data_IF_077926133102
#
_entry.id   IF_077926133102
#
_cell.length_a   1.000
_cell.length_b   1.000
_cell.length_c   1.000
_cell.angle_alpha   90.00
_cell.angle_beta   90.00
_cell.angle_gamma   90.00
#
_symmetry.space_group_name_H-M   'P 1'
#
loop_
_entity.id
_entity.type
_entity.pdbx_description
1 polymer ?
#
# COMPACT_ATOMS: atom_id res chain seq x y z
N UNK A 1 16.04 3.08 12.52
CA UNK A 1 14.99 3.36 12.00
C UNK A 1 15.12 3.42 10.21
N UNK A 2 14.64 2.61 9.61
CA UNK A 2 14.82 2.40 8.33
C UNK A 2 14.00 3.15 7.18
N UNK A 3 12.79 2.77 7.66
CA UNK A 3 11.76 3.13 6.91
C UNK A 3 10.63 4.29 7.77
N UNK A 4 10.35 4.82 7.37
CA UNK A 4 8.66 5.55 7.68
C UNK A 4 7.52 5.34 6.80
N UNK A 5 6.53 4.92 7.60
CA UNK A 5 5.50 5.15 6.60
C UNK A 5 3.87 5.79 7.55
N UNK A 6 3.73 6.45 6.51
CA UNK A 6 2.46 7.65 6.54
C UNK A 6 1.20 7.25 6.28
N UNK A 7 0.19 7.19 6.95
CA UNK A 7 -1.11 6.49 7.05
C UNK A 7 -2.34 7.92 7.63
N UNK A 8 -2.36 8.56 6.63
CA UNK A 8 -3.26 9.74 7.38
C UNK A 8 -4.48 9.16 7.70
N UNK A 9 -5.04 8.28 6.78
CA UNK A 9 -6.90 8.00 7.41
C UNK A 9 -6.70 6.13 7.49
N UNK A 10 -6.35 6.40 8.39
CA UNK A 10 -6.14 4.43 8.82
C UNK A 10 -7.89 4.15 9.09
N UNK A 11 -7.65 2.80 9.76
CA UNK A 11 -9.62 2.15 9.64
C UNK A 11 -9.06 0.82 10.52
N UNK A 12 -10.06 0.55 11.40
CA UNK A 12 -11.07 -0.66 11.80
C UNK A 12 -11.33 -1.50 10.57
N UNK A 13 -11.18 -2.53 9.91
CA UNK A 13 -11.63 -3.10 8.88
C UNK A 13 -12.14 -4.65 9.51
N UNK A 14 -13.25 -4.22 9.10
CA UNK A 14 -14.46 -5.36 9.43
C UNK A 14 -14.85 -6.23 8.70
N UNK A 15 -14.67 -7.46 8.21
CA UNK A 15 -15.27 -8.00 7.52
C UNK A 15 -16.34 -9.06 8.13
N UNK A 16 -17.61 -9.14 7.56
CA UNK A 16 -18.69 -10.09 7.87
C UNK A 16 -19.04 -10.71 6.77
N UNK A 17 -18.98 -11.90 7.15
CA UNK A 17 -19.43 -12.99 6.19
C UNK A 17 -20.83 -13.65 6.55
N UNK A 18 -21.20 -13.63 5.24
CA UNK A 18 -22.92 -13.97 5.53
C UNK A 18 -23.43 -15.03 4.37
N UNK A 19 -24.20 -15.86 4.44
CA UNK A 19 -24.61 -16.47 2.98
C UNK A 19 -26.21 -15.68 2.86
N UNK A 20 -25.76 -15.77 1.11
CA UNK A 20 -26.96 -15.17 1.24
C UNK A 20 -28.11 -13.88 1.74
N UNK A 21 -26.58 -12.22 1.60
CA UNK A 21 -26.88 -11.74 2.06
C UNK A 21 -27.78 -10.84 1.34
N UNK A 22 -29.37 -10.26 2.03
CA UNK A 22 -30.12 -9.55 1.34
C UNK A 22 -30.64 -8.36 1.90
N UNK A 23 -31.24 -7.44 0.91
CA UNK A 23 -31.54 -6.06 1.57
C UNK A 23 -32.70 -5.87 2.25
N UNK A 24 -33.09 -5.10 2.89
CA UNK A 24 -34.31 -5.02 3.82
C UNK A 24 -34.59 -5.94 5.07
N UNK A 25 -33.75 -6.56 5.28
CA UNK A 25 -33.89 -7.75 5.93
C UNK A 25 -32.75 -8.23 7.22
N UNK A 26 -33.17 -9.27 8.42
CA UNK A 26 -32.11 -9.67 9.18
C UNK A 26 -31.15 -10.16 8.27
N UNK A 27 -29.69 -9.99 8.61
CA UNK A 27 -28.90 -10.88 8.28
C UNK A 27 -28.38 -11.42 9.28
N UNK A 28 -27.68 -12.94 9.26
CA UNK A 28 -26.85 -13.20 10.27
C UNK A 28 -25.69 -13.61 10.23
N UNK A 29 -24.47 -13.03 10.69
CA UNK A 29 -22.88 -13.12 10.08
C UNK A 29 -22.90 -14.44 10.83
N UNK A 30 -22.25 -15.28 10.15
CA UNK A 30 -21.21 -16.76 10.39
C UNK A 30 -20.16 -16.30 11.10
N UNK A 31 -19.76 -15.50 10.47
CA UNK A 31 -18.02 -15.07 10.82
C UNK A 31 -17.81 -13.30 11.17
N UNK A 32 -16.76 -12.92 12.20
CA UNK A 32 -16.59 -11.26 11.92
C UNK A 32 -15.11 -11.47 12.25
N UNK A 33 -14.42 -10.89 11.23
CA UNK A 33 -13.03 -11.10 11.20
C UNK A 33 -12.60 -9.13 11.22
N UNK A 34 -11.78 -8.90 12.88
CA UNK A 34 -11.61 -7.66 12.19
C UNK A 34 -9.87 -7.42 12.71
N UNK A 35 -9.48 -6.67 11.79
CA UNK A 35 -8.12 -6.61 11.54
C UNK A 35 -7.91 -4.71 11.49
N UNK A 36 -6.65 -3.87 11.63
CA UNK A 36 -6.64 -2.89 11.23
C UNK A 36 -5.97 -2.68 10.26
N UNK A 37 -6.21 -1.43 9.48
CA UNK A 37 -6.15 -1.38 7.99
C UNK A 37 -6.02 0.08 8.11
N UNK A 38 -5.21 0.51 6.80
CA UNK A 38 -4.65 1.58 6.08
C UNK A 38 -3.34 1.20 5.77
N UNK A 39 -3.06 1.72 4.00
CA UNK A 39 -2.17 1.42 3.25
C UNK A 39 -0.92 1.70 3.97
N UNK A 40 -0.42 2.26 4.24
CA UNK A 40 0.92 2.86 5.08
C UNK A 40 1.18 1.83 6.53
N UNK A 41 -0.01 1.58 7.18
CA UNK A 41 0.43 0.64 8.36
C UNK A 41 0.50 -0.96 7.73
N UNK A 42 -0.20 -1.11 6.77
CA UNK A 42 0.11 -2.28 6.11
C UNK A 42 1.33 -2.82 5.40
N UNK A 43 2.18 -1.53 5.01
CA UNK A 43 3.22 -1.67 4.71
C UNK A 43 4.41 -1.68 5.60
N UNK A 44 3.98 -1.08 6.91
CA UNK A 44 4.77 -0.94 7.57
C UNK A 44 4.77 -2.33 8.87
N UNK A 45 3.51 -3.44 8.50
CA UNK A 45 3.60 -4.35 9.25
C UNK A 45 4.41 -5.44 8.31
N UNK A 46 3.92 -5.44 7.41
CA UNK A 46 4.90 -6.37 6.32
C UNK A 46 6.48 -6.31 6.39
N UNK A 47 6.72 -4.74 6.68
CA UNK A 47 8.38 -4.63 6.51
C UNK A 47 8.91 -4.71 8.13
N UNK A 48 8.31 -4.83 8.72
CA UNK A 48 9.16 -5.17 10.55
C UNK A 48 8.73 -6.71 9.82
N UNK A 49 7.57 -7.59 9.69
CA UNK A 49 7.72 -9.02 9.74
C UNK A 49 8.98 -9.16 8.75
N UNK A 50 9.53 -8.85 7.84
CA UNK A 50 10.53 -8.96 6.84
C UNK A 50 12.26 -8.80 7.42
N UNK A 51 11.73 -7.76 8.87
CA UNK A 51 12.86 -7.84 9.74
C UNK A 51 13.80 -6.03 9.15
N UNK A 52 12.92 -5.52 8.45
CA UNK A 52 13.16 -4.14 8.63
C UNK A 52 12.65 -3.49 9.68
N UNK A 53 13.84 -2.53 9.90
CA UNK A 53 13.30 -1.82 10.86
C UNK A 53 12.22 -0.35 10.81
N UNK A 54 10.71 -0.24 11.12
CA UNK A 54 9.88 0.48 10.83
C UNK A 54 9.09 1.05 11.41
N UNK A 55 8.95 2.32 11.12
CA UNK A 55 7.83 3.81 12.29
C UNK A 55 6.49 3.94 11.18
N UNK A 56 5.66 3.86 11.90
CA UNK A 56 4.31 4.29 11.42
C UNK A 56 4.30 5.22 12.16
N UNK A 57 3.45 6.32 11.42
CA UNK A 57 3.05 7.68 11.82
C UNK A 57 1.94 8.19 10.96
N UNK A 58 1.34 8.83 11.33
CA UNK A 58 -0.08 9.47 10.86
C UNK A 58 -1.10 9.47 11.83
N UNK A 59 -2.47 9.71 11.22
CA UNK A 59 -3.70 10.05 11.80
C UNK A 59 -3.99 9.08 12.67
N UNK A 60 -4.69 8.82 14.19
CA UNK A 60 -5.19 8.13 14.65
C UNK A 60 -5.85 8.30 16.05
N UNK A 61 -7.42 7.86 15.74
CA UNK A 61 -8.67 8.19 17.07
C UNK A 61 -7.74 7.78 18.04
N UNK A 62 -7.98 8.58 19.38
CA UNK A 62 -7.36 8.81 20.62
C UNK A 62 -8.54 7.05 21.31
N UNK A 63 -10.13 7.04 21.12
CA UNK A 63 -10.68 6.64 21.70
C UNK A 63 -10.67 5.03 21.42
N UNK A 64 -10.57 4.09 20.18
CA UNK A 64 -10.11 3.29 19.93
C UNK A 64 -8.93 2.95 19.03
N UNK A 65 -7.72 3.47 19.84
CA UNK A 65 -6.50 3.23 19.55
C UNK A 65 -5.93 1.67 19.91
N UNK A 66 -6.37 1.36 21.14
CA UNK A 66 -6.01 0.16 21.79
C UNK A 66 -5.76 -1.52 20.50
N UNK A 67 -5.86 -1.73 19.44
CA UNK A 67 -6.44 -2.63 18.95
C UNK A 67 -4.74 -2.07 17.44
N UNK A 68 -4.59 -0.87 17.27
CA UNK A 68 -3.17 -0.61 16.80
C UNK A 68 -2.35 -0.97 17.42
N UNK A 69 -2.22 -0.42 18.29
CA UNK A 69 -0.86 -0.59 19.73
C UNK A 69 -1.00 -1.86 19.83
N UNK A 70 -1.83 -2.93 20.13
CA UNK A 70 -1.62 -4.38 20.09
C UNK A 70 -0.49 -5.04 18.97
N UNK A 71 -1.34 -4.42 17.56
CA UNK A 71 -1.02 -5.00 16.54
C UNK A 71 0.57 -4.67 16.35
N UNK A 72 0.96 -3.35 16.26
CA UNK A 72 2.14 -2.56 16.23
C UNK A 72 3.14 -3.05 17.19
N UNK A 73 2.99 -3.16 18.74
CA UNK A 73 3.40 -4.35 19.23
C UNK A 73 3.59 -5.69 19.39
N UNK A 74 2.91 -6.47 18.36
CA UNK A 74 2.96 -7.72 18.01
C UNK A 74 3.80 -7.90 16.99
N UNK A 75 3.82 -6.79 16.14
CA UNK A 75 4.65 -7.16 14.75
C UNK A 75 6.03 -6.03 14.83
N UNK A 76 6.52 -5.53 15.88
CA UNK A 76 7.54 -4.90 16.28
C UNK A 76 7.51 -3.59 15.95
N UNK A 77 6.55 -2.17 15.07
CA UNK A 77 6.40 -1.94 14.37
C UNK A 77 6.41 -0.51 15.15
N UNK A 78 7.33 0.76 14.94
CA UNK A 78 7.27 1.32 15.92
C UNK A 78 6.25 2.22 15.96
N UNK A 79 5.54 2.65 17.31
CA UNK A 79 4.26 3.91 16.86
C UNK A 79 4.39 5.12 17.18
N UNK A 80 4.40 6.07 16.18
CA UNK A 80 4.25 7.39 16.35
C UNK A 80 3.56 8.10 15.78
N UNK A 81 2.15 7.03 15.97
CA UNK A 81 0.72 7.49 15.47
C UNK A 81 0.70 8.64 16.22
N UNK A 82 0.24 10.27 15.67
CA UNK A 82 -0.44 11.50 16.56
C UNK A 82 -2.18 10.71 16.62
N UNK A 83 -2.42 10.73 17.97
CA UNK A 83 -3.36 10.68 19.05
C UNK A 83 -4.64 11.92 18.27
N UNK A 84 -5.21 11.72 17.69
CA UNK A 84 -6.54 12.65 17.30
C UNK A 84 -8.10 12.67 17.96
N UNK A 85 -8.58 13.29 18.85
CA UNK A 85 -9.79 13.15 19.82
C UNK A 85 -10.46 12.65 18.57
N UNK A 86 -11.82 11.44 19.18
CA UNK A 86 -12.17 10.99 18.75
C UNK A 86 -12.08 9.32 18.05
N UNK A 87 -12.82 8.75 17.03
CA UNK A 87 -12.55 7.30 16.72
C UNK A 87 -12.08 7.22 15.45
N UNK A 88 -10.81 6.30 15.35
CA UNK A 88 -10.77 5.75 14.12
C UNK A 88 -11.30 5.22 13.28
N UNK A 89 -12.16 5.52 11.98
CA UNK A 89 -13.46 4.63 11.20
C UNK A 89 -13.06 3.31 11.34
N UNK A 90 -14.47 2.90 11.16
CA UNK A 90 -14.59 1.51 10.50
C UNK A 90 -14.97 1.40 9.40
N UNK A 91 -14.10 0.75 8.71
CA UNK A 91 -14.44 -0.03 7.36
C UNK A 91 -15.16 -1.28 7.17
N UNK A 92 -16.21 -1.27 6.92
CA UNK A 92 -17.43 -2.69 6.39
C UNK A 92 -17.04 -3.29 5.44
N UNK A 93 -16.38 -4.60 5.18
CA UNK A 93 -16.88 -5.49 4.69
C UNK A 93 -17.64 -7.06 4.42
N UNK A 94 -18.80 -6.56 3.48
CA UNK A 94 -19.68 -7.65 3.80
C UNK A 94 -19.56 -9.04 2.71
N UNK A 95 -18.81 -9.95 2.83
CA UNK A 95 -18.64 -11.42 2.11
C UNK A 95 -19.78 -12.00 1.29
N UNK A 96 -20.31 -12.12 0.69
CA UNK A 96 -21.63 -12.98 0.71
C UNK A 96 -21.15 -14.45 0.17
N UNK A 97 -21.08 -15.46 0.99
CA UNK A 97 -20.22 -16.56 0.80
C UNK A 97 -21.04 -17.32 -0.33
N UNK A 98 -22.37 -17.47 -0.26
CA UNK A 98 -23.31 -17.52 -1.35
C UNK A 98 -22.45 -17.64 -2.96
N UNK A 99 -22.31 -16.23 -3.47
CA UNK A 99 -21.84 -16.25 -4.14
C UNK A 99 -20.47 -15.28 -4.41
N UNK A 100 -19.78 -15.64 -3.62
CA UNK A 100 -18.41 -14.62 -3.56
C UNK A 100 -18.83 -13.24 -3.86
N UNK A 101 -19.60 -12.35 -3.76
CA UNK A 101 -19.53 -10.96 -3.85
C UNK A 101 -19.21 -10.53 -2.93
N UNK A 102 -18.71 -9.08 -2.75
CA UNK A 102 -17.77 -8.26 -1.45
C UNK A 102 -19.17 -6.69 -1.90
N UNK A 103 -19.38 -6.63 -0.97
CA UNK A 103 -19.90 -4.68 -0.62
C UNK A 103 -19.08 -4.24 0.67
N UNK A 104 -18.44 -2.78 0.54
CA UNK A 104 -17.42 -2.48 1.04
C UNK A 104 -18.20 -1.41 1.42
N UNK A 105 -18.10 -0.51 2.87
CA UNK A 105 -19.14 0.43 3.56
C UNK A 105 -17.88 1.57 4.06
N UNK A 106 -17.28 2.35 3.67
CA UNK A 106 -16.39 3.28 4.00
C UNK A 106 -16.47 4.74 4.54
N UNK A 107 -16.52 4.86 5.54
CA UNK A 107 -16.62 5.83 6.23
C UNK A 107 -15.42 6.78 5.91
N UNK A 108 -15.59 8.26 5.94
CA UNK A 108 -15.01 9.21 5.69
C UNK A 108 -13.83 9.41 6.65
N UNK A 109 -13.76 9.05 8.14
CA UNK A 109 -12.61 8.84 8.41
C UNK A 109 -12.99 10.17 9.64
N UNK A 110 -11.73 10.62 10.48
CA UNK A 110 -11.78 11.55 11.55
C UNK A 110 -11.36 12.93 10.64
N UNK A 111 -12.03 13.89 11.29
CA UNK A 111 -11.95 15.75 11.07
C UNK A 111 -10.36 15.87 11.79
N UNK A 112 -9.21 16.08 11.20
CA UNK A 112 -7.93 16.24 11.60
C UNK A 112 -7.76 17.51 11.69
N UNK A 113 -7.65 18.43 12.83
CA UNK A 113 -7.24 19.91 12.80
C UNK A 113 -5.45 20.22 12.62
N UNK A 114 -5.71 21.17 12.36
CA UNK A 114 -4.23 22.06 12.17
C UNK A 114 -3.40 21.61 12.51
N UNK A 115 -3.57 21.64 14.70
CA UNK A 115 -2.34 21.55 15.14
C UNK A 115 -2.11 20.46 15.15
N UNK A 116 -2.69 19.27 14.96
CA UNK A 116 -2.31 17.89 15.08
C UNK A 116 -1.37 17.16 13.40
N UNK A 117 -1.74 18.36 12.70
CA UNK A 117 -1.08 17.99 11.40
C UNK A 117 0.50 18.84 11.21
N UNK A 118 0.57 20.07 12.13
CA UNK A 118 1.62 19.89 12.21
C UNK A 118 2.72 19.18 12.64
N UNK A 119 2.25 18.47 13.90
CA UNK A 119 2.76 17.37 14.89
C UNK A 119 3.45 15.92 13.46
N UNK A 120 2.90 16.10 12.65
CA UNK A 120 3.11 15.34 11.13
C UNK A 120 4.47 15.42 10.42
N UNK A 121 4.45 17.30 10.38
CA UNK A 121 5.65 17.56 10.17
C UNK A 121 6.83 17.72 10.73
N UNK A 122 6.67 18.10 11.64
CA UNK A 122 7.91 17.78 13.37
C UNK A 122 8.03 16.44 12.96
N UNK A 123 7.33 15.71 12.98
CA UNK A 123 8.09 14.33 13.01
C UNK A 123 8.70 13.98 11.92
N UNK A 124 8.49 14.43 10.85
CA UNK A 124 8.94 14.12 9.27
C UNK A 124 10.27 15.05 9.33
N UNK A 125 10.45 15.93 9.84
CA UNK A 125 11.51 16.91 9.64
C UNK A 125 13.05 16.27 10.80
N UNK A 126 12.20 15.92 11.89
CA UNK A 126 13.03 15.17 13.28
C UNK A 126 13.90 14.02 12.67
N UNK A 127 13.25 12.90 11.56
CA UNK A 127 14.11 11.99 10.86
C UNK A 127 14.71 12.13 9.71
N UNK A 128 14.43 13.57 8.91
CA UNK A 128 15.68 13.68 7.89
C UNK A 128 16.83 13.17 8.08
N UNK A 129 17.57 12.79 7.25
CA UNK A 129 18.77 11.66 7.68
C UNK A 129 18.92 10.65 8.61
N UNK A 130 17.73 10.50 9.25
CA UNK A 130 17.89 8.98 10.07
C UNK A 130 17.20 7.92 9.18
N UNK A 131 15.76 8.11 8.91
CA UNK A 131 15.56 6.89 7.70
C UNK A 131 15.73 6.99 6.57
N UNK A 132 15.93 6.25 5.58
CA UNK A 132 16.01 5.89 4.17
C UNK A 132 15.09 6.25 3.26
N UNK A 133 13.69 5.87 3.90
CA UNK A 133 12.67 5.69 3.17
C UNK A 133 11.16 6.13 3.61
N UNK A 134 10.62 7.34 2.97
CA UNK A 134 9.51 7.43 3.87
C UNK A 134 7.90 6.91 2.51
N UNK A 135 7.66 6.60 3.19
CA UNK A 135 6.45 5.74 2.46
C UNK A 135 4.86 6.58 2.71
N UNK A 136 4.27 6.43 2.33
CA UNK A 136 2.91 7.71 2.28
C UNK A 136 1.79 6.71 1.56
N UNK A 137 0.59 6.53 1.67
CA UNK A 137 -0.07 5.70 1.47
C UNK A 137 -1.56 5.77 2.07
N UNK A 138 -2.63 5.51 1.05
CA UNK A 138 -4.05 5.76 1.49
C UNK A 138 -4.33 7.05 1.33
N UNK A 139 -6.04 6.99 1.39
CA UNK A 139 -6.71 8.09 1.56
C UNK A 139 -6.33 9.48 2.30
N UNK A 140 -6.74 10.34 2.42
CA UNK A 140 -6.82 11.65 3.18
C UNK A 140 -7.95 11.86 3.94
N UNK A 141 -8.37 12.15 5.38
CA UNK A 141 -9.28 12.41 5.79
C UNK A 141 -9.96 13.93 5.71
N UNK A 142 -11.13 13.81 6.38
CA UNK A 142 -11.34 15.72 6.39
C UNK A 142 -10.61 16.75 7.44
N UNK A 143 -10.39 17.69 6.62
CA UNK A 143 -9.40 18.90 7.05
C UNK A 143 -8.25 19.05 6.93
N UNK A 144 -7.94 17.69 6.29
CA UNK A 144 -6.54 17.81 5.21
C UNK A 144 -6.89 17.86 3.58
N UNK A 145 -5.85 18.92 3.19
CA UNK A 145 -5.72 19.24 1.91
C UNK A 145 -5.42 18.39 0.70
N UNK A 146 -6.04 18.23 -0.26
CA UNK A 146 -5.79 16.60 -0.91
C UNK A 146 -4.44 16.77 -1.72
N UNK A 147 -3.74 17.61 -2.01
CA UNK A 147 -2.51 18.17 -1.66
C UNK A 147 -1.30 17.66 -1.32
N UNK A 148 -1.81 17.26 0.20
CA UNK A 148 -0.78 16.84 1.26
C UNK A 148 0.83 16.13 0.85
N UNK A 149 -0.09 15.23 0.08
CA UNK A 149 1.19 14.38 -0.24
C UNK A 149 2.29 14.94 -1.64
N UNK A 150 1.56 15.69 -2.12
CA UNK A 150 2.44 16.39 -2.97
C UNK A 150 3.34 17.68 -2.49
N UNK A 151 2.45 17.72 -1.41
CA UNK A 151 3.21 18.90 -0.90
C UNK A 151 4.68 18.30 0.04
N UNK A 152 4.17 17.14 0.92
CA UNK A 152 5.28 16.47 1.41
C UNK A 152 6.42 16.04 0.56
N UNK A 153 5.94 15.27 -0.62
CA UNK A 153 6.77 14.94 -1.77
C UNK A 153 7.98 16.36 -1.92
N UNK A 154 7.39 17.61 -2.37
CA UNK A 154 8.27 18.45 -2.94
C UNK A 154 9.12 19.05 -2.08
N UNK A 155 8.92 19.24 -0.62
CA UNK A 155 9.59 19.44 0.59
C UNK A 155 10.60 18.84 1.11
N UNK A 156 10.36 17.72 1.20
CA UNK A 156 11.29 16.66 0.80
C UNK A 156 11.97 15.63 -0.13
N UNK A 157 12.12 16.29 -1.14
CA UNK A 157 12.77 15.58 -2.72
C UNK A 157 14.08 15.71 -2.09
N UNK A 158 15.18 14.30 -2.70
CA UNK A 158 16.01 14.58 -2.28
C UNK A 158 16.79 14.43 -0.54
N UNK A 159 16.10 14.09 0.37
CA UNK A 159 16.35 14.16 1.96
C UNK A 159 15.80 13.02 2.21
N UNK A 160 15.51 11.94 1.40
CA UNK A 160 15.10 10.36 1.97
C UNK A 160 15.94 9.74 0.34
N UNK A 161 16.62 8.73 0.69
CA UNK A 161 16.41 8.07 -0.46
C UNK A 161 15.96 7.13 -1.15
N UNK A 162 14.75 7.61 -0.99
CA UNK A 162 13.61 7.39 -1.99
C UNK A 162 11.99 7.91 -0.99
N UNK A 163 11.23 8.14 -1.35
CA UNK A 163 9.74 8.77 -1.49
C UNK A 163 8.99 8.15 -2.27
N UNK A 164 8.01 6.84 -1.35
CA UNK A 164 7.43 6.24 -1.66
C UNK A 164 5.38 6.87 -1.43
N UNK A 165 4.67 6.94 -2.83
CA UNK A 165 3.59 7.37 -2.90
C UNK A 165 2.60 5.94 -3.36
N UNK A 166 1.58 5.71 -2.38
CA UNK A 166 0.47 3.91 -2.78
C UNK A 166 -0.67 5.49 -2.41
N UNK A 167 -1.28 6.02 -3.29
CA UNK A 167 -2.48 6.42 -2.86
C UNK A 167 -3.40 6.53 -4.15
N UNK A 168 -4.37 7.09 -3.88
CA UNK A 168 -6.09 6.67 -5.20
C UNK A 168 -7.00 7.92 -5.43
N UNK A 169 -7.13 8.10 -6.33
CA UNK A 169 -8.24 9.11 -6.33
C UNK A 169 -7.80 10.47 -6.88
N UNK A 170 -8.04 11.84 -6.08
CA UNK A 170 -7.77 13.05 -6.01
C UNK A 170 -6.34 12.86 -4.89
N UNK A 171 -6.23 12.41 -4.06
CA UNK A 171 -4.97 12.66 -3.70
C UNK A 171 -3.31 11.74 -4.69
N UNK A 172 -3.70 11.07 -5.18
CA UNK A 172 -3.49 10.52 -6.23
C UNK A 172 -2.76 11.35 -7.22
N UNK A 173 -3.82 11.79 -7.76
CA UNK A 173 -3.94 12.94 -8.84
C UNK A 173 -3.50 14.22 -8.20
N UNK A 174 -3.06 15.10 -7.18
CA UNK A 174 -2.80 16.11 -6.67
C UNK A 174 -1.32 15.60 -6.89
N UNK A 175 -0.67 14.68 -6.32
CA UNK A 175 0.94 14.02 -6.35
C UNK A 175 0.97 14.18 -8.05
N UNK A 176 0.27 13.78 -8.93
CA UNK A 176 1.17 13.35 -10.29
C UNK A 176 0.51 14.31 -10.96
N UNK A 177 -0.12 15.39 -10.75
CA UNK A 177 -0.19 16.86 -11.44
C UNK A 177 0.95 17.83 -10.87
N UNK A 178 2.18 17.59 -9.40
CA UNK A 178 2.61 18.20 -8.82
C UNK A 178 4.06 18.47 -9.92
N UNK A 179 5.01 19.52 -9.87
CA UNK A 179 6.06 19.73 -10.80
C UNK A 179 7.47 18.65 -10.32
N UNK A 180 7.66 18.10 -8.75
CA UNK A 180 7.74 17.29 -7.93
C UNK A 180 7.42 16.05 -7.80
N UNK A 181 7.72 14.89 -8.33
CA UNK A 181 7.25 13.49 -8.41
C UNK A 181 8.05 12.70 -7.01
N UNK A 182 7.35 11.38 -6.51
CA UNK A 182 7.93 11.17 -6.10
C UNK A 182 8.82 9.97 -6.90
N UNK A 183 9.53 9.27 -6.21
CA UNK A 183 10.87 8.33 -6.33
C UNK A 183 9.79 7.24 -7.35
N UNK A 184 8.68 6.71 -5.96
CA UNK A 184 7.87 5.58 -6.44
C UNK A 184 6.33 5.50 -6.21
N UNK A 185 5.84 5.46 -7.35
CA UNK A 185 4.43 4.87 -7.67
C UNK A 185 3.60 3.13 -7.79
N UNK A 186 2.93 2.86 -7.09
CA UNK A 186 2.31 1.68 -7.40
C UNK A 186 0.78 1.57 -7.78
N UNK A 187 0.55 2.46 -8.81
CA UNK A 187 -1.23 1.98 -9.60
C UNK A 187 -1.30 0.97 -9.76
N UNK A 188 -2.43 0.45 -9.68
CA UNK A 188 -2.75 -0.55 -10.55
C UNK A 188 -3.37 0.12 -12.17
N UNK A 189 -3.17 -1.02 -12.96
CA UNK A 189 -3.70 -0.72 -14.38
C UNK A 189 -4.89 0.40 -14.49
N UNK A 190 -6.14 0.57 -13.75
CA UNK A 190 -6.79 1.23 -13.81
C UNK A 190 -6.55 2.89 -13.24
N UNK A 191 -5.90 2.36 -12.12
CA UNK A 191 -5.88 3.76 -11.80
C UNK A 191 -4.29 4.84 -12.78
N UNK A 192 -3.41 3.97 -13.27
CA UNK A 192 -2.60 4.40 -14.28
C UNK A 192 -3.32 4.78 -15.30
N UNK A 193 -4.35 4.11 -16.07
CA UNK A 193 -5.16 4.49 -17.27
C UNK A 193 -5.98 5.71 -16.70
N UNK A 194 -6.75 6.27 -15.70
CA UNK A 194 -7.25 7.20 -14.92
C UNK A 194 -6.38 8.43 -15.12
N UNK A 195 -4.67 8.23 -15.02
CA UNK A 195 -3.83 8.89 -14.68
C UNK A 195 -3.72 9.65 -15.97
N UNK A 196 -3.08 8.71 -17.05
CA UNK A 196 -3.05 9.41 -18.16
C UNK A 196 -4.13 9.77 -18.92
N UNK A 197 -5.55 9.51 -18.68
CA UNK A 197 -6.69 9.86 -19.18
C UNK A 197 -7.08 9.17 -20.58
N UNK A 198 -6.65 7.51 -20.65
CA UNK A 198 -6.78 6.30 -22.06
C UNK A 198 -6.85 5.27 -21.82
N UNK A 199 -7.06 4.67 -22.81
CA UNK A 199 -6.76 2.70 -22.19
C UNK A 199 -5.26 3.04 -22.72
N UNK A 200 -4.73 1.41 -21.92
CA UNK A 200 -3.49 0.64 -22.48
C UNK A 200 -3.33 -0.94 -22.27
N UNK A 201 -3.83 -0.92 -23.50
CA UNK A 201 -4.54 -2.56 -24.04
C UNK A 201 -3.29 -3.19 -24.39
N UNK A 202 -2.06 -2.57 -23.87
CA UNK A 202 -0.71 -3.76 -24.00
C UNK A 202 0.30 -3.56 -23.24
N UNK A 203 1.34 -4.26 -22.80
CA UNK A 203 2.22 -4.64 -22.24
C UNK A 203 3.03 -3.06 -22.64
N UNK A 204 3.47 -2.91 -24.31
CA UNK A 204 4.04 -1.40 -24.76
C UNK A 204 3.56 -0.33 -24.05
N UNK A 205 2.18 -0.32 -24.08
CA UNK A 205 1.68 0.95 -23.52
C UNK A 205 1.69 0.97 -22.09
N UNK A 206 1.73 0.49 -21.15
CA UNK A 206 1.86 0.37 -20.03
C UNK A 206 3.27 0.79 -19.76
N UNK A 207 4.22 -0.03 -20.65
CA UNK A 207 5.53 0.44 -20.29
C UNK A 207 5.80 1.67 -20.86
N UNK A 208 5.83 2.38 -21.84
CA UNK A 208 6.19 3.80 -22.40
C UNK A 208 5.13 4.78 -21.06
N UNK A 209 3.84 4.42 -20.93
CA UNK A 209 3.70 5.64 -20.03
C UNK A 209 4.00 5.41 -18.68
N UNK A 210 4.47 4.52 -18.04
CA UNK A 210 5.41 4.32 -16.74
C UNK A 210 6.67 5.09 -16.97
N UNK A 211 7.38 4.84 -18.48
CA UNK A 211 8.58 5.50 -18.67
C UNK A 211 8.50 7.51 -18.91
N UNK A 212 6.93 7.78 -18.83
CA UNK A 212 6.65 9.12 -19.45
C UNK A 212 7.00 9.77 -17.98
N UNK A 213 6.42 9.48 -16.63
CA UNK A 213 6.50 9.69 -15.26
C UNK A 213 8.07 9.34 -15.00
N UNK A 214 9.08 8.22 -14.93
CA UNK A 214 10.13 8.28 -14.85
C UNK A 214 10.64 9.23 -15.44
N UNK A 215 10.24 10.07 -16.87
CA UNK A 215 11.27 10.82 -17.66
C UNK A 215 11.25 12.52 -16.66
N UNK A 216 9.73 12.28 -16.04
CA UNK A 216 10.11 13.35 -15.11
C UNK A 216 10.67 13.88 -13.82
N UNK A 217 11.20 12.40 -13.42
CA UNK A 217 12.66 12.46 -12.52
C UNK A 217 11.89 11.39 -11.05
N UNK A 218 10.55 10.62 -11.37
CA UNK A 218 10.34 8.90 -11.12
C UNK A 218 11.61 8.04 -11.15
N UNK A 219 12.02 7.38 -9.97
CA UNK A 219 13.15 6.36 -9.95
C UNK A 219 11.99 4.78 -10.68
N UNK A 220 10.84 4.89 -9.84
CA UNK A 220 10.56 2.91 -10.94
C UNK A 220 8.94 3.32 -10.59
N UNK A 221 8.46 3.00 -11.62
CA UNK A 221 6.89 2.70 -11.33
C UNK A 221 6.73 1.03 -11.28
N UNK A 222 5.39 0.76 -10.37
CA UNK A 222 5.12 -0.62 -10.39
C UNK A 222 3.09 -0.82 -10.41
N UNK A 223 3.35 -1.35 -11.68
CA UNK A 223 2.05 -1.61 -12.51
C UNK A 223 1.41 -2.87 -12.11
N UNK A 224 0.17 -3.04 -11.62
CA UNK A 224 -0.14 -4.07 -10.62
C UNK A 224 -1.67 -4.24 -11.32
N UNK A 225 -1.54 -5.60 -11.96
CA UNK A 225 -2.55 -6.65 -13.03
C UNK A 225 -3.36 -7.89 -12.28
N UNK A 226 -3.51 -7.33 -11.00
CA UNK A 226 -4.28 -8.48 -10.27
C UNK A 226 -3.71 -10.01 -10.51
N UNK A 227 -4.29 -10.76 -10.87
CA UNK A 227 -3.61 -12.12 -11.11
C UNK A 227 -3.15 -12.18 -12.26
N UNK A 228 -2.27 -11.04 -13.19
CA UNK A 228 -1.83 -11.03 -14.15
C UNK A 228 -0.18 -10.42 -14.07
N UNK A 229 -0.48 -9.70 -13.13
CA UNK A 229 1.09 -10.15 -11.80
C UNK A 229 1.24 -8.51 -12.18
N UNK A 230 2.22 -8.37 -12.21
CA UNK A 230 2.75 -6.96 -12.25
C UNK A 230 4.43 -6.62 -13.03
N UNK A 231 4.29 -5.21 -13.35
CA UNK A 231 5.46 -4.47 -14.32
C UNK A 231 5.77 -3.42 -13.18
N UNK A 232 7.13 -4.04 -12.83
CA UNK A 232 8.16 -3.28 -12.64
C UNK A 232 9.40 -2.57 -13.49
N UNK A 233 9.28 -1.36 -13.26
CA UNK A 233 9.57 -0.40 -14.49
C UNK A 233 10.52 0.72 -14.12
N UNK A 234 11.91 0.91 -14.66
CA UNK A 234 12.65 1.70 -14.77
C UNK A 234 13.26 2.68 -15.79
N UNK A 235 14.08 3.53 -15.83
CA UNK A 235 14.52 4.38 -17.15
C UNK A 235 15.31 3.25 -17.96
N UNK A 236 15.93 2.06 -17.44
CA UNK A 236 16.88 1.56 -17.93
C UNK A 236 16.03 -0.15 -18.43
N UNK A 237 15.34 -0.95 -17.75
CA UNK A 237 14.55 -1.94 -17.86
C UNK A 237 13.28 -2.15 -17.60
N UNK A 238 12.58 -2.82 -18.02
CA UNK A 238 11.06 -3.27 -17.44
C UNK A 238 11.17 -4.74 -17.02
N UNK A 239 10.42 -5.15 -15.91
CA UNK A 239 10.24 -6.75 -15.96
C UNK A 239 8.88 -6.75 -14.97
N UNK A 240 8.42 -8.09 -15.96
CA UNK A 240 7.33 -8.45 -14.94
C UNK A 240 7.31 -10.05 -14.31
N UNK A 241 6.62 -9.73 -13.59
CA UNK A 241 6.57 -10.94 -12.29
C UNK A 241 4.90 -11.46 -12.43
N UNK A 242 4.43 -12.64 -12.88
CA UNK A 242 3.80 -12.86 -12.58
C UNK A 242 3.44 -14.20 -11.51
N UNK A 243 2.74 -13.61 -10.83
CA UNK A 243 2.22 -14.74 -9.47
C UNK A 243 1.96 -15.89 -9.82
N UNK A 244 2.25 -16.84 -8.46
CA UNK A 244 1.84 -18.15 -8.76
C UNK A 244 0.42 -18.22 -8.13
N UNK A 245 -0.04 -19.62 -8.86
CA UNK A 245 -1.74 -20.05 -8.56
C UNK A 245 -1.32 -20.04 -6.84
N UNK A 246 -1.81 -19.42 -5.83
CA UNK A 246 -2.83 -19.84 -4.52
C UNK A 246 -4.30 -20.01 -4.47
N UNK A 247 -4.46 -19.87 -2.92
CA UNK A 247 -5.95 -19.99 -2.81
C UNK A 247 -5.99 -18.57 -2.33
N UNK A 248 -7.05 -17.94 -2.88
CA UNK A 248 -7.53 -16.84 -2.67
C UNK A 248 -7.95 -16.47 -1.58
N UNK A 249 -8.12 -16.29 -0.49
CA UNK A 249 -8.55 -15.75 1.05
C UNK A 249 -9.45 -14.52 0.68
N UNK A 250 -9.05 -13.57 0.99
CA UNK A 250 -9.18 -12.29 0.84
C UNK A 250 -8.00 -11.62 -0.14
N UNK A 251 -8.26 -10.42 -0.93
CA UNK A 251 -7.59 -9.35 -1.41
C UNK A 251 -7.01 -8.52 -1.15
N UNK A 252 -7.42 -7.90 -0.10
CA UNK A 252 -7.15 -7.03 0.80
C UNK A 252 -5.48 -6.82 1.84
N UNK A 253 -5.02 -5.65 0.96
CA UNK A 253 -3.48 -5.37 1.40
C UNK A 253 -2.83 -6.18 0.32
N UNK A 254 -2.70 -6.93 -0.62
CA UNK A 254 -2.17 -7.31 -1.68
C UNK A 254 -0.74 -6.40 -2.10
N UNK A 255 -1.78 -4.99 -2.42
CA UNK A 255 -1.20 -4.30 -3.06
C UNK A 255 -0.13 -3.33 -2.16
N UNK A 256 -0.21 -3.29 -1.00
CA UNK A 256 0.15 -2.77 0.02
C UNK A 256 1.39 -4.05 0.55
N UNK A 257 1.39 -5.18 0.56
CA UNK A 257 2.32 -6.17 0.31
C UNK A 257 3.42 -5.87 -0.21
N UNK A 258 2.79 -6.07 -1.90
CA UNK A 258 4.02 -5.86 -3.00
C UNK A 258 4.53 -4.37 -2.70
N UNK A 259 4.35 -3.05 -2.28
CA UNK A 259 5.02 -2.29 -2.18
C UNK A 259 5.74 -2.44 -0.87
N UNK A 260 5.72 -2.94 0.03
CA UNK A 260 6.51 -3.47 1.40
C UNK A 260 7.49 -4.33 0.83
N UNK A 261 7.72 -5.35 -0.40
CA UNK A 261 8.17 -6.77 -1.03
C UNK A 261 9.40 -5.15 -1.95
N UNK A 262 8.79 -4.24 -2.59
CA UNK A 262 9.89 -3.43 -3.17
C UNK A 262 10.56 -2.59 -2.68
N UNK A 263 9.89 -2.07 -1.47
CA UNK A 263 11.03 -1.04 -0.42
C UNK A 263 11.73 -2.02 0.11
N UNK A 264 11.43 -3.07 0.47
CA UNK A 264 12.74 -4.22 0.73
C UNK A 264 13.80 -4.22 -0.12
N UNK A 265 13.21 -4.64 -1.27
CA UNK A 265 14.38 -5.07 -2.69
C UNK A 265 15.31 -3.61 -2.56
N UNK A 266 14.60 -2.40 -2.63
CA UNK A 266 15.52 -1.39 -2.70
C UNK A 266 16.50 -0.78 -1.50
N UNK A 267 15.84 -0.88 -0.40
CA UNK A 267 17.10 -0.63 0.73
C UNK A 267 17.77 -2.35 0.79
N UNK A 268 17.79 -3.22 0.15
CA UNK A 268 18.94 -4.20 0.26
C UNK A 268 19.57 -4.12 -1.14
N UNK A 269 19.41 -3.32 -1.47
CA UNK A 269 20.11 -3.05 -3.47
C UNK A 269 20.10 -4.14 -3.93
N UNK A 270 18.66 -4.83 -4.50
CA UNK A 270 18.56 -6.10 -5.02
C UNK A 270 18.71 -5.80 -6.40
N UNK A 271 18.90 -6.72 -7.34
CA UNK A 271 18.52 -6.37 -8.99
C UNK A 271 17.20 -6.43 -9.13
N UNK A 272 16.65 -5.82 -10.08
CA UNK A 272 14.83 -5.78 -10.25
C UNK A 272 14.32 -7.13 -10.30
N UNK A 273 15.06 -8.02 -11.17
CA UNK A 273 14.02 -9.22 -10.96
C UNK A 273 14.22 -9.96 -9.56
N UNK A 274 15.05 -9.78 -8.74
CA UNK A 274 15.11 -10.49 -7.63
C UNK A 274 13.79 -9.53 -6.26
N UNK A 275 13.86 -7.96 -6.68
CA UNK A 275 12.81 -6.92 -6.19
C UNK A 275 11.69 -7.42 -6.62
N UNK A 276 11.22 -7.68 -8.18
CA UNK A 276 9.67 -8.00 -8.69
C UNK A 276 9.47 -9.52 -7.72
N UNK A 277 10.28 -10.53 -8.20
CA UNK A 277 9.93 -11.84 -7.14
C UNK A 277 9.49 -11.46 -5.37
N UNK A 278 10.36 -10.91 -4.79
CA UNK A 278 10.14 -10.49 -3.64
C UNK A 278 8.60 -9.69 -3.37
N UNK A 279 8.59 -8.55 -4.04
CA UNK A 279 7.41 -7.97 -4.25
C UNK A 279 5.87 -8.68 -4.46
N UNK A 280 6.01 -9.48 -5.77
CA UNK A 280 5.25 -10.63 -6.14
C UNK A 280 4.74 -11.77 -5.13
N UNK A 281 5.58 -12.02 -4.32
CA UNK A 281 5.54 -13.37 -3.47
C UNK A 281 4.67 -12.69 -2.16
N UNK A 282 5.28 -11.41 -1.58
CA UNK A 282 4.38 -10.66 -0.66
C UNK A 282 2.67 -10.59 -1.18
N UNK A 283 2.72 -10.16 -2.45
CA UNK A 283 1.59 -10.23 -2.40
C UNK A 283 0.86 -11.33 -2.55
N UNK A 284 0.99 -12.32 -3.20
CA UNK A 284 0.86 -13.41 -3.41
C UNK A 284 0.36 -14.16 -2.12
N UNK A 285 0.93 -14.07 -0.85
CA UNK A 285 1.51 -14.65 0.41
C UNK A 285 -0.02 -13.68 0.97
N UNK A 286 -0.10 -12.47 0.78
CA UNK A 286 -1.35 -11.69 1.30
C UNK A 286 -2.44 -12.55 1.45
N UNK A 287 -2.66 -12.81 -0.15
CA UNK A 287 -4.06 -13.27 -0.23
C UNK A 287 -4.46 -14.49 0.34
N UNK A 288 -3.88 -15.08 0.59
CA UNK A 288 -3.49 -16.82 1.17
C UNK A 288 -4.44 -16.84 3.07
N UNK A 289 -4.65 -15.45 3.37
CA UNK A 289 -5.05 -15.75 4.44
C UNK A 289 -5.77 -14.11 4.90
N UNK A 290 -6.86 -14.15 6.10
CA UNK A 290 -7.26 -12.69 6.32
C UNK A 290 -6.12 -12.22 7.39
N UNK A 291 -6.06 -10.92 7.71
CA UNK A 291 -5.11 -10.02 7.82
C UNK A 291 -4.08 -9.08 7.36
N UNK A 292 -2.83 -8.28 7.90
CA UNK A 292 -1.97 -7.69 6.57
C UNK A 292 -0.97 -7.51 7.19
N UNK A 293 -0.42 -8.81 7.47
CA UNK A 293 1.15 -9.55 8.10
C UNK A 293 1.73 -10.53 7.15
N UNK A 294 2.57 -10.79 7.19
CA UNK A 294 3.47 -11.47 6.24
C UNK A 294 3.64 -12.97 7.05
N UNK A 295 3.21 -14.18 6.41
CA UNK A 295 3.80 -15.50 6.67
C UNK A 295 5.47 -15.73 7.31
N UNK A 296 5.53 -17.04 7.47
CA UNK A 296 6.62 -17.51 8.20
C UNK A 296 7.33 -17.27 6.66
N UNK A 297 9.25 -16.88 6.95
CA UNK A 297 9.88 -16.45 5.76
C UNK A 297 10.23 -17.65 4.76
N UNK A 298 9.94 -19.19 5.44
CA UNK A 298 9.83 -20.13 4.76
C UNK A 298 8.53 -20.39 3.69
N UNK A 299 7.36 -19.48 4.06
CA UNK A 299 6.56 -19.61 2.80
C UNK A 299 6.44 -18.90 1.69
N UNK A 300 7.38 -17.47 2.05
CA UNK A 300 7.66 -16.55 1.39
C UNK A 300 9.13 -16.93 0.09
N UNK A 301 9.91 -17.80 0.87
CA UNK A 301 10.58 -18.25 -0.08
C UNK A 301 10.37 -19.53 -1.09
N UNK A 302 9.24 -20.25 -0.80
CA UNK A 302 8.39 -21.21 -1.48
C UNK A 302 7.95 -20.06 -2.77
N UNK A 303 6.93 -19.26 -2.14
CA UNK A 303 6.07 -18.60 -3.59
C UNK A 303 7.31 -17.32 -4.28
N UNK A 304 8.12 -17.02 -3.92
CA UNK A 304 9.17 -16.73 -4.63
C UNK A 304 10.00 -17.70 -5.53
N UNK A 305 10.25 -18.93 -5.11
CA UNK A 305 10.58 -19.77 -6.00
C UNK A 305 9.67 -20.07 -7.55
N UNK A 306 8.09 -19.39 -7.04
CA UNK A 306 7.13 -19.86 -8.31
C UNK A 306 6.38 -18.73 -9.14
N UNK A 307 7.48 -17.46 -8.64
CA UNK A 307 6.80 -16.56 -9.42
C UNK A 307 7.76 -16.85 -10.79
N UNK A 308 7.40 -16.63 -11.97
CA UNK A 308 7.82 -16.31 -13.11
C UNK A 308 8.25 -14.82 -13.61
N UNK A 309 9.32 -14.50 -14.05
CA UNK A 309 9.85 -13.44 -14.25
C UNK A 309 10.35 -13.57 -16.10
N UNK A 310 9.46 -11.96 -16.36
CA UNK A 310 9.77 -12.39 -18.01
C UNK A 310 10.23 -10.39 -18.16
N UNK A 311 11.51 -10.38 -18.83
CA UNK A 311 11.66 -9.43 -19.14
C UNK A 311 11.23 -8.82 -20.34
N UNK A 312 11.01 -7.27 -20.61
CA UNK A 312 10.92 -6.59 -21.78
C UNK A 312 11.15 -6.79 -23.17
N UNK A 313 10.06 -7.48 -24.06
CA UNK A 313 10.33 -7.69 -25.45
C UNK A 313 10.86 -10.08 -25.16
N UNK A 314 10.36 -9.73 -23.96
CA UNK A 314 10.38 -11.72 -24.11
C UNK A 314 8.99 -11.84 -24.17
N UNK A 315 8.59 -12.75 -24.57
CA UNK A 315 6.72 -13.54 -25.20
C UNK A 315 6.72 -13.93 -22.73
N UNK A 316 5.16 -13.44 -22.70
CA UNK A 316 5.02 -13.85 -21.28
C UNK A 316 4.50 -15.60 -21.20
N UNK A 317 5.19 -16.55 -20.40
CA UNK A 317 4.78 -17.52 -20.46
C UNK A 317 3.72 -17.87 -19.30
#
# INVERSE_FOLDING_TARGET
MEVITITANPAIDMTIHVDGWQRDTVNRAQAVDITVGGKGLTVAINLADAGISTSATGFMGAENEERFVRTFKQHGVIDHCIRVPGETRTCVKIVDGSNGETTDINPAGLFVPEEYQQQLWDYIDQHVGVARVLMMGGSLPAGIDKDLYARIVAKYSGKFEYIVVDSSGKALMETMNADILPDMIKPNIHELQEMCGRELPTDADIIAEARNYIARGMKIVVVSMGGQGAWFITKNEAVHAKPPRVRVTSTVGAGDAMVAGTIRGLLLKRDMAEMARTATAYSASNIEHVGTYLPSQQRIEQLKGWVVITREGEERK
#
